data_IF_366073591575
#
_entry.id   IF_366073591575
#
_cell.length_a   1.000
_cell.length_b   1.000
_cell.length_c   1.000
_cell.angle_alpha   90.00
_cell.angle_beta   90.00
_cell.angle_gamma   90.00
#
_symmetry.space_group_name_H-M   'P 1'
#
loop_
_entity.id
_entity.type
_entity.pdbx_description
1 polymer ?
#
# COMPACT_ATOMS: atom_id res chain seq x y z
N UNK A 1 15.37 -24.34 -1.18
CA UNK A 1 14.74 -24.69 -0.51
C UNK A 1 14.08 -23.22 0.52
N UNK A 2 12.82 -23.49 1.19
CA UNK A 2 12.66 -21.98 2.34
C UNK A 2 14.12 -21.76 3.21
N UNK A 3 14.90 -22.51 3.39
CA UNK A 3 16.36 -22.11 4.44
C UNK A 3 17.23 -21.61 3.75
N UNK A 4 17.32 -21.63 2.22
CA UNK A 4 18.30 -21.30 1.50
C UNK A 4 17.50 -19.46 1.08
N UNK A 5 16.61 -19.51 1.21
CA UNK A 5 15.28 -17.63 1.26
C UNK A 5 16.00 -17.83 2.60
N UNK A 6 15.39 -17.39 3.31
CA UNK A 6 16.11 -17.23 4.92
C UNK A 6 17.18 -16.95 5.10
N UNK A 7 18.57 -17.84 4.77
CA UNK A 7 19.56 -17.50 4.52
C UNK A 7 20.37 -16.50 3.59
N UNK A 8 19.58 -16.38 2.05
CA UNK A 8 19.81 -15.22 1.22
C UNK A 8 18.83 -13.91 1.41
N UNK A 9 18.11 -13.94 2.32
CA UNK A 9 17.62 -12.79 2.42
C UNK A 9 17.79 -12.24 4.03
N UNK A 10 18.59 -12.94 4.88
CA UNK A 10 19.36 -12.59 5.50
C UNK A 10 18.63 -11.63 6.98
N UNK A 11 17.41 -11.96 6.74
CA UNK A 11 16.42 -11.44 7.52
C UNK A 11 16.58 -12.57 8.69
N UNK A 12 17.51 -12.07 9.72
CA UNK A 12 17.70 -12.55 11.52
C UNK A 12 16.30 -12.27 11.80
N UNK A 13 15.52 -13.44 12.53
CA UNK A 13 14.58 -13.58 12.68
C UNK A 13 14.46 -12.34 14.08
N UNK A 14 15.19 -12.08 14.91
CA UNK A 14 15.39 -10.90 15.82
C UNK A 14 15.39 -9.45 15.25
N UNK A 15 15.62 -9.11 14.17
CA UNK A 15 15.36 -7.70 13.34
C UNK A 15 14.14 -7.63 13.28
N UNK A 16 13.73 -6.24 13.71
CA UNK A 16 12.49 -5.63 13.20
C UNK A 16 12.58 -5.57 12.09
N UNK A 17 11.55 -5.51 10.74
CA UNK A 17 12.05 -5.02 8.93
C UNK A 17 10.38 -4.27 8.89
N UNK A 18 10.67 -3.91 8.00
CA UNK A 18 9.61 -3.53 7.22
C UNK A 18 8.62 -4.54 5.90
N UNK A 19 7.42 -4.79 6.51
CA UNK A 19 6.80 -6.27 6.02
C UNK A 19 6.82 -5.90 4.31
N UNK A 20 6.53 -4.61 3.75
CA UNK A 20 6.28 -4.16 2.57
C UNK A 20 7.72 -4.45 1.93
N UNK A 21 8.95 -4.26 2.59
CA UNK A 21 10.31 -4.54 1.93
C UNK A 21 10.33 -5.53 2.04
N UNK A 22 10.00 -6.37 3.49
CA UNK A 22 10.08 -7.86 2.47
C UNK A 22 9.33 -8.83 2.10
N UNK A 23 8.12 -8.33 1.92
CA UNK A 23 7.47 -8.83 0.83
C UNK A 23 8.07 -8.84 -0.88
N UNK A 24 8.93 -7.51 -0.70
CA UNK A 24 8.87 -7.34 -2.57
C UNK A 24 10.51 -7.93 -3.14
N UNK A 25 10.77 -8.21 -1.57
CA UNK A 25 12.46 -9.64 -1.59
C UNK A 25 12.25 -10.50 -1.94
N UNK A 26 10.44 -11.10 -1.07
CA UNK A 26 10.23 -12.42 -1.33
C UNK A 26 9.62 -12.70 -2.66
N UNK A 27 9.38 -11.84 -3.47
CA UNK A 27 8.38 -11.86 -4.75
C UNK A 27 9.20 -11.69 -5.88
N UNK A 28 10.56 -10.95 -5.19
CA UNK A 28 12.13 -11.03 -6.32
C UNK A 28 12.54 -12.17 -6.32
N UNK A 29 13.21 -12.98 -5.19
CA UNK A 29 13.32 -14.50 -4.88
C UNK A 29 12.08 -15.32 -5.80
N UNK A 30 10.88 -15.11 -5.30
CA UNK A 30 9.74 -16.19 -6.10
C UNK A 30 10.02 -16.22 -7.36
N UNK A 31 10.11 -14.86 -7.89
CA UNK A 31 9.95 -14.70 -9.12
C UNK A 31 11.46 -15.28 -10.09
N UNK A 32 12.52 -15.30 -9.54
CA UNK A 32 13.81 -16.00 -9.85
C UNK A 32 13.92 -17.25 -9.91
N UNK A 33 13.41 -17.86 -8.90
CA UNK A 33 13.22 -20.10 -8.28
C UNK A 33 12.23 -19.97 -9.50
N UNK A 34 11.09 -19.90 -9.58
CA UNK A 34 9.84 -19.97 -10.04
C UNK A 34 10.17 -19.65 -12.10
N UNK A 35 10.97 -18.62 -12.39
CA UNK A 35 11.20 -18.61 -13.68
C UNK A 35 12.25 -18.87 -14.36
N UNK A 36 12.98 -19.96 -13.30
CA UNK A 36 14.44 -21.02 -13.69
C UNK A 36 14.04 -22.22 -14.39
N UNK A 37 12.54 -22.57 -14.05
CA UNK A 37 11.78 -23.52 -13.92
C UNK A 37 10.61 -24.15 -15.84
N UNK A 38 10.56 -22.51 -15.98
CA UNK A 38 9.48 -23.12 -16.71
C UNK A 38 9.74 -22.59 -18.20
N UNK A 39 8.87 -23.61 -19.59
CA UNK A 39 9.40 -23.54 -20.43
C UNK A 39 8.59 -21.57 -21.13
N UNK A 40 8.80 -20.97 -21.87
CA UNK A 40 8.34 -19.60 -22.83
C UNK A 40 6.87 -19.59 -22.92
N UNK A 41 6.27 -20.66 -22.95
CA UNK A 41 4.79 -20.79 -23.02
C UNK A 41 3.97 -20.55 -21.74
N UNK A 42 4.05 -20.70 -20.49
CA UNK A 42 4.03 -20.09 -19.63
C UNK A 42 4.03 -18.73 -18.87
N UNK A 43 3.52 -17.47 -18.69
CA UNK A 43 3.83 -16.19 -18.25
C UNK A 43 4.51 -16.42 -17.20
N UNK A 44 4.98 -15.50 -17.04
CA UNK A 44 5.71 -15.07 -15.48
C UNK A 44 5.14 -15.11 -14.23
N UNK A 45 4.95 -16.29 -13.61
CA UNK A 45 4.38 -16.42 -12.45
C UNK A 45 3.70 -15.40 -11.32
N UNK A 46 4.61 -14.61 -10.99
CA UNK A 46 4.39 -13.27 -9.94
C UNK A 46 3.46 -12.05 -10.92
N UNK A 47 3.99 -12.01 -12.36
CA UNK A 47 3.53 -10.72 -13.22
C UNK A 47 2.17 -11.41 -12.88
N UNK A 48 1.57 -12.64 -13.70
CA UNK A 48 0.30 -13.10 -13.50
C UNK A 48 -0.79 -12.60 -12.16
N UNK A 49 -0.09 -12.63 -11.58
CA UNK A 49 -0.73 -12.81 -9.99
C UNK A 49 -0.84 -11.12 -9.72
N UNK A 50 -0.04 -10.72 -9.55
CA UNK A 50 0.45 -9.09 -8.96
C UNK A 50 0.66 -7.53 -10.19
N UNK A 51 0.79 -8.26 -11.23
CA UNK A 51 0.89 -6.95 -12.03
C UNK A 51 -0.43 -6.41 -12.01
N UNK A 52 -0.10 -4.91 -11.62
CA UNK A 52 -1.44 -4.40 -12.40
C UNK A 52 -1.02 -3.23 -13.30
N UNK A 53 -1.96 -2.55 -14.27
CA UNK A 53 -1.98 -1.73 -15.24
C UNK A 53 -1.94 -0.19 -14.31
N UNK A 54 -1.75 1.11 -14.59
CA UNK A 54 -1.87 2.48 -14.23
C UNK A 54 -1.88 3.28 -15.12
N UNK A 55 -2.77 3.87 -15.80
CA UNK A 55 -2.71 4.66 -16.52
C UNK A 55 -2.78 6.39 -15.86
N UNK A 56 -1.92 6.89 -16.49
CA UNK A 56 -1.60 8.31 -15.83
C UNK A 56 -2.14 9.57 -17.06
N UNK A 57 -3.58 10.30 -16.81
CA UNK A 57 -3.78 11.15 -18.01
C UNK A 57 -3.25 12.55 -17.59
N UNK A 58 -2.18 13.20 -18.48
CA UNK A 58 -2.36 14.77 -18.08
C UNK A 58 -2.74 15.19 -19.12
N UNK A 59 -3.82 16.55 -18.66
CA UNK A 59 -4.71 17.45 -19.69
C UNK A 59 -3.79 19.06 -19.80
N UNK A 60 -3.36 19.42 -20.70
CA UNK A 60 -3.14 20.56 -20.92
C UNK A 60 -4.65 21.79 -19.98
N UNK A 61 -4.11 22.91 -19.63
CA UNK A 61 -5.07 23.29 -18.39
C UNK A 61 -5.90 24.55 -19.38
N UNK A 62 -4.77 24.90 -20.57
CA UNK A 62 -5.73 25.54 -21.78
C UNK A 62 -6.25 25.31 -23.01
N UNK A 63 -6.16 23.57 -22.93
CA UNK A 63 -7.06 23.21 -24.10
C UNK A 63 -6.89 22.18 -23.75
N UNK A 64 -8.33 21.40 -23.10
CA UNK A 64 -8.88 20.45 -22.87
C UNK A 64 -8.62 19.32 -23.03
N UNK A 65 -8.22 19.69 -24.62
CA UNK A 65 -8.80 18.19 -26.09
C UNK A 65 -7.49 17.83 -26.31
N UNK A 66 -6.11 18.76 -25.44
CA UNK A 66 -4.48 18.27 -25.48
C UNK A 66 -4.49 17.09 -23.98
N UNK A 67 -4.64 15.92 -24.68
CA UNK A 67 -4.11 15.25 -23.74
C UNK A 67 -3.02 14.27 -24.26
N UNK A 68 -2.19 13.96 -22.87
CA UNK A 68 -1.34 12.94 -23.01
C UNK A 68 -1.48 11.58 -22.11
N UNK A 69 -1.46 10.41 -22.30
CA UNK A 69 -1.49 9.48 -21.63
C UNK A 69 -0.17 8.79 -21.27
N UNK A 70 0.24 7.88 -20.49
CA UNK A 70 1.09 7.20 -20.25
C UNK A 70 0.87 6.15 -19.19
N UNK A 71 0.91 4.69 -19.11
CA UNK A 71 0.94 3.55 -18.86
C UNK A 71 2.26 2.83 -18.60
N UNK A 72 1.97 2.52 -17.01
CA UNK A 72 2.61 2.25 -16.63
C UNK A 72 2.27 0.61 -15.33
N UNK A 73 3.17 -0.22 -15.41
CA UNK A 73 2.56 -1.59 -15.25
C UNK A 73 3.28 -1.18 -13.47
N UNK A 74 2.82 -2.01 -12.36
CA UNK A 74 3.03 -2.19 -11.35
C UNK A 74 2.54 -3.58 -9.91
N UNK A 75 3.74 -3.53 -9.52
CA UNK A 75 3.78 -4.82 -8.27
C UNK A 75 2.88 -4.19 -7.00
N UNK A 76 2.79 -3.02 -6.58
CA UNK A 76 2.72 -2.15 -5.08
C UNK A 76 1.94 -0.91 -5.57
N UNK A 77 0.98 -0.81 -4.81
CA UNK A 77 0.02 0.39 -5.04
C UNK A 77 0.52 1.30 -3.27
N UNK A 78 1.37 2.53 -3.38
CA UNK A 78 1.01 3.20 -1.87
C UNK A 78 0.23 4.28 -1.92
N UNK A 79 -0.53 3.64 -1.08
CA UNK A 79 -1.67 4.65 -0.70
C UNK A 79 -1.35 5.51 -0.14
N UNK A 80 -1.25 7.12 -0.17
CA UNK A 80 -1.06 8.10 0.87
C UNK A 80 -2.45 8.15 1.26
N UNK A 81 -2.44 7.38 3.08
CA UNK A 81 -3.69 8.23 3.64
C UNK A 81 -3.07 9.40 4.13
N UNK A 82 -4.25 10.15 3.24
CA UNK A 82 -3.98 11.72 4.04
C UNK A 82 -5.46 11.49 5.46
N UNK A 83 -4.88 11.94 6.32
CA UNK A 83 -5.72 12.40 7.33
C UNK A 83 -6.75 13.38 7.11
N UNK A 84 -7.91 12.78 6.72
CA UNK A 84 -9.52 13.74 6.40
C UNK A 84 -9.58 13.72 8.04
N UNK A 85 -9.04 15.35 8.06
CA UNK A 85 -9.48 16.26 9.23
C UNK A 85 -10.85 16.62 8.93
N UNK A 86 -11.97 15.59 9.77
CA UNK A 86 -12.92 15.54 9.97
C UNK A 86 -13.21 16.62 10.67
N UNK A 87 -14.21 17.86 9.71
CA UNK A 87 -14.26 18.96 10.07
C UNK A 87 -15.61 18.82 11.30
N UNK A 88 -15.93 18.10 12.32
CA UNK A 88 -16.40 18.38 13.49
C UNK A 88 -17.22 19.03 13.65
N UNK A 89 -18.16 20.01 12.32
CA UNK A 89 -19.02 20.51 13.30
C UNK A 89 -19.31 20.77 14.70
N UNK A 90 -19.39 21.46 15.89
CA UNK A 90 -19.99 21.53 16.95
C UNK A 90 -20.73 22.02 16.75
N UNK A 91 -22.24 20.97 16.82
CA UNK A 91 -22.83 21.26 17.38
C UNK A 91 -23.52 20.87 18.70
N UNK A 92 -22.89 21.91 19.86
CA UNK A 92 -23.28 22.21 20.84
C UNK A 92 -24.82 21.98 20.71
N UNK A 93 -25.22 21.01 21.72
CA UNK A 93 -26.33 20.19 21.76
C UNK A 93 -26.02 19.58 23.57
N UNK A 94 -25.80 20.74 24.21
CA UNK A 94 -26.13 20.53 25.92
C UNK A 94 -27.02 21.30 26.21
N UNK A 95 -28.65 20.60 26.46
CA UNK A 95 -29.18 21.21 27.33
C UNK A 95 -29.64 20.01 28.21
N UNK A 96 -29.77 20.26 29.78
CA UNK A 96 -30.51 19.71 30.80
C UNK A 96 -30.04 18.46 31.09
N UNK A 97 -29.56 18.36 32.74
CA UNK A 97 -29.77 18.88 33.49
C UNK A 97 -29.19 18.66 35.02
N UNK A 98 -28.81 19.15 35.96
CA UNK A 98 -29.32 18.56 37.17
C UNK A 98 -28.04 17.61 38.03
N UNK A 99 -27.26 18.61 39.15
CA UNK A 99 -28.08 18.48 40.52
C UNK A 99 -26.18 18.41 41.15
N UNK A 100 -26.22 19.56 41.91
CA UNK A 100 -24.77 19.92 42.69
C UNK A 100 -25.55 19.21 43.99
N UNK A 101 -25.06 18.74 44.66
CA UNK A 101 -24.67 19.56 46.58
C UNK A 101 -22.95 19.12 47.24
N UNK A 102 -23.20 20.57 47.36
CA UNK A 102 -21.76 20.85 48.30
C UNK A 102 -21.10 20.07 49.38
N UNK A 103 -19.93 19.70 49.48
CA UNK A 103 -19.35 19.42 50.87
C UNK A 103 -18.09 20.56 51.48
N UNK A 104 -18.54 21.35 52.00
CA UNK A 104 -18.02 20.92 53.80
C UNK A 104 -17.01 21.51 54.11
N UNK A 105 -16.37 22.79 54.66
CA UNK A 105 -15.41 23.39 54.76
C UNK A 105 -16.10 24.59 55.97
#
# INVERSE_FOLDING_TARGET
DPSEFITAASIDALEQADATEFSALLLDWLQREMGQGQEPTHGNFVSSLFEGEVSQVLACMQDPAHTFERRENFLELRARLTPTVASSRAGSAEHADGKEPAQAG
#
